data_IF_026278487274
#
_entry.id   IF_026278487274
#
_cell.length_a   1.000
_cell.length_b   1.000
_cell.length_c   1.000
_cell.angle_alpha   90.00
_cell.angle_beta   90.00
_cell.angle_gamma   90.00
#
_symmetry.space_group_name_H-M   'P 1'
#
loop_
_entity.id
_entity.type
_entity.pdbx_description
1 polymer ?
#
# COMPACT_ATOMS: atom_id res chain seq x y z
N UNK A 1 29.23 -19.42 46.19
CA UNK A 1 29.39 -20.36 44.37
C UNK A 1 28.08 -20.47 44.11
N UNK A 2 27.19 -20.90 44.63
CA UNK A 2 25.96 -21.02 44.21
C UNK A 2 25.34 -19.90 43.49
N UNK A 3 25.06 -19.03 44.51
CA UNK A 3 24.91 -17.79 44.23
C UNK A 3 25.23 -16.93 42.83
N UNK A 4 26.86 -16.94 42.77
CA UNK A 4 27.03 -16.27 41.70
C UNK A 4 26.62 -16.69 40.45
N UNK A 5 26.66 -18.11 40.16
CA UNK A 5 25.95 -19.36 39.20
C UNK A 5 24.98 -19.00 38.73
N UNK A 6 23.79 -19.53 39.96
CA UNK A 6 22.29 -18.78 39.35
C UNK A 6 22.20 -17.32 38.89
N UNK A 7 22.96 -16.11 40.02
CA UNK A 7 22.63 -14.69 39.49
C UNK A 7 23.25 -14.41 37.71
N UNK A 8 24.31 -15.46 37.21
CA UNK A 8 25.08 -15.68 35.92
C UNK A 8 23.60 -16.11 34.80
N UNK A 9 23.42 -17.20 35.13
CA UNK A 9 22.67 -18.04 34.79
C UNK A 9 21.04 -17.29 34.38
N UNK A 10 20.90 -16.44 35.31
CA UNK A 10 19.48 -15.57 35.44
C UNK A 10 19.88 -13.90 34.53
N UNK A 11 20.63 -13.83 34.84
CA UNK A 11 21.14 -12.65 33.86
C UNK A 11 21.63 -13.08 32.09
N UNK A 12 22.05 -14.21 31.97
CA UNK A 12 21.96 -14.75 30.41
C UNK A 12 20.61 -15.08 30.00
N UNK A 13 20.27 -15.50 30.94
CA UNK A 13 18.29 -15.98 30.06
C UNK A 13 17.85 -14.58 30.25
N UNK A 14 17.94 -13.67 31.14
CA UNK A 14 17.07 -12.52 31.07
C UNK A 14 17.66 -11.37 29.95
N UNK A 15 19.05 -11.50 29.61
CA UNK A 15 19.92 -11.07 28.02
C UNK A 15 19.28 -11.79 26.82
N UNK A 16 18.85 -12.76 26.52
CA UNK A 16 18.38 -13.70 25.92
C UNK A 16 16.82 -13.67 25.72
N UNK A 17 16.05 -13.12 26.75
CA UNK A 17 14.93 -13.02 26.55
C UNK A 17 14.00 -11.58 25.89
N UNK A 18 15.22 -10.83 26.06
CA UNK A 18 15.01 -9.29 25.89
C UNK A 18 15.48 -9.09 24.36
N UNK A 19 16.54 -10.00 23.92
CA UNK A 19 16.79 -10.21 22.44
C UNK A 19 15.50 -10.21 21.75
N UNK A 20 15.05 -11.60 22.33
CA UNK A 20 14.20 -12.40 21.54
C UNK A 20 12.61 -11.73 21.35
N UNK A 21 12.50 -10.64 22.36
CA UNK A 21 11.45 -10.16 22.23
C UNK A 21 11.54 -8.37 21.62
N UNK A 22 12.52 -8.32 21.65
CA UNK A 22 13.33 -7.35 20.76
C UNK A 22 12.83 -7.38 18.72
N UNK A 23 13.56 -8.76 19.00
CA UNK A 23 13.37 -9.13 17.33
C UNK A 23 11.96 -9.36 16.69
N UNK A 24 11.36 -9.82 18.00
CA UNK A 24 10.03 -10.47 17.57
C UNK A 24 8.63 -8.97 17.28
N UNK A 25 9.16 -8.12 18.22
CA UNK A 25 8.34 -6.39 18.06
C UNK A 25 8.91 -5.88 16.88
N UNK A 26 9.94 -6.13 16.09
CA UNK A 26 10.69 -5.73 14.77
C UNK A 26 10.09 -6.60 13.58
N UNK A 27 9.76 -7.93 13.42
CA UNK A 27 9.55 -8.77 13.08
C UNK A 27 7.70 -8.57 12.97
N UNK A 28 6.87 -8.26 13.86
CA UNK A 28 5.90 -7.89 13.76
C UNK A 28 5.47 -6.17 12.87
N UNK A 29 6.39 -5.46 13.23
CA UNK A 29 5.89 -3.80 12.37
C UNK A 29 6.25 -4.33 10.80
N UNK A 30 7.67 -5.36 10.96
CA UNK A 30 7.91 -5.61 9.09
C UNK A 30 6.49 -6.03 8.54
N UNK A 31 5.95 -7.05 9.13
CA UNK A 31 4.84 -8.05 8.64
C UNK A 31 4.23 -6.82 8.53
N UNK A 32 3.45 -6.37 9.74
CA UNK A 32 2.44 -5.13 9.14
C UNK A 32 2.49 -3.88 8.38
N UNK A 33 3.98 -3.85 7.68
CA UNK A 33 4.52 -3.03 7.22
C UNK A 33 3.87 -3.73 5.56
N UNK A 34 4.15 -4.54 5.54
CA UNK A 34 4.58 -5.88 4.27
C UNK A 34 2.82 -5.90 3.73
N UNK A 35 1.96 -6.35 4.89
CA UNK A 35 0.61 -6.49 4.56
C UNK A 35 0.16 -4.81 3.86
N UNK A 36 0.32 -4.04 4.58
CA UNK A 36 0.02 -2.80 4.71
C UNK A 36 -0.16 -2.14 2.82
N UNK A 37 1.68 -2.68 2.60
CA UNK A 37 1.71 -2.46 1.19
C UNK A 37 1.20 -3.38 0.23
N UNK A 38 1.09 -4.64 0.42
CA UNK A 38 0.35 -5.27 -0.89
C UNK A 38 -1.18 -5.06 -0.49
N UNK A 39 -1.87 -4.46 0.47
CA UNK A 39 -3.33 -4.07 0.42
C UNK A 39 -3.19 -2.77 -0.12
N UNK A 40 -2.39 -1.99 -0.33
CA UNK A 40 -2.57 -0.61 -1.06
C UNK A 40 -2.22 -0.77 -2.55
N UNK A 41 -1.44 -2.19 -2.93
CA UNK A 41 -1.55 -2.86 -4.22
C UNK A 41 -2.42 -3.15 -4.70
N UNK A 42 -3.40 -4.01 -4.09
CA UNK A 42 -4.79 -4.45 -4.43
C UNK A 42 -5.71 -3.48 -4.73
N UNK A 43 -5.26 -2.29 -3.61
CA UNK A 43 -6.63 -0.91 -3.95
C UNK A 43 -6.28 -0.33 -5.17
N UNK A 44 -4.92 -0.28 -5.71
CA UNK A 44 -4.41 0.41 -6.82
C UNK A 44 -5.19 -0.41 -7.55
N UNK A 45 -4.82 -1.70 -8.04
CA UNK A 45 -5.38 -2.32 -8.92
C UNK A 45 -6.61 -2.48 -9.12
N UNK A 46 -7.51 -2.33 -8.17
CA UNK A 46 -8.92 -2.39 -7.80
C UNK A 46 -9.15 -0.44 -8.88
N UNK A 47 -8.73 0.42 -8.45
CA UNK A 47 -8.40 1.91 -8.52
C UNK A 47 -8.55 1.31 -10.63
N UNK A 48 -7.28 0.84 -11.21
CA UNK A 48 -7.12 0.90 -12.69
C UNK A 48 -8.22 -0.17 -13.29
N UNK A 49 -8.49 -0.96 -12.60
CA UNK A 49 -9.74 -1.77 -12.86
C UNK A 49 -11.11 -0.62 -13.12
N UNK A 50 -11.52 -0.43 -12.24
CA UNK A 50 -12.64 0.92 -12.42
C UNK A 50 -12.40 1.56 -13.34
N UNK A 51 -10.97 2.32 -13.54
CA UNK A 51 -10.60 3.21 -14.32
C UNK A 51 -10.62 2.73 -15.71
N UNK A 52 -10.72 1.27 -15.52
CA UNK A 52 -10.14 0.72 -17.23
C UNK A 52 -12.35 0.69 -17.43
N UNK A 53 -12.84 0.04 -16.35
CA UNK A 53 -14.66 0.39 -17.00
C UNK A 53 -15.17 2.17 -17.38
N UNK A 54 -14.90 2.82 -16.43
CA UNK A 54 -14.95 4.39 -16.85
C UNK A 54 -14.38 4.33 -19.06
N UNK A 55 -13.16 4.03 -18.99
CA UNK A 55 -12.53 4.09 -20.28
C UNK A 55 -13.97 3.36 -21.60
N UNK A 56 -13.72 1.87 -20.87
CA UNK A 56 -14.92 1.15 -21.80
C UNK A 56 -16.48 1.66 -21.87
N UNK A 57 -16.79 2.18 -20.71
CA UNK A 57 -18.37 2.86 -21.09
C UNK A 57 -17.94 4.29 -22.00
N UNK A 58 -17.16 4.80 -21.56
CA UNK A 58 -16.90 5.87 -22.76
C UNK A 58 -16.99 6.06 -24.22
N UNK A 59 -15.96 4.65 -24.53
CA UNK A 59 -16.17 3.73 -25.79
C UNK A 59 -17.45 3.74 -26.68
N UNK A 60 -18.66 3.28 -25.38
CA UNK A 60 -19.71 3.01 -25.99
C UNK A 60 -20.30 4.46 -26.02
N UNK A 61 -20.05 5.16 -25.64
CA UNK A 61 -20.96 6.80 -25.39
C UNK A 61 -20.42 7.30 -26.50
N UNK A 62 -19.68 7.55 -26.52
CA UNK A 62 -18.44 8.84 -27.61
C UNK A 62 -17.55 8.13 -28.23
N UNK A 63 -17.65 8.73 -29.85
CA UNK A 63 -16.55 8.18 -31.03
C UNK A 63 -15.27 9.17 -30.76
N UNK A 64 -14.98 10.20 -30.09
CA UNK A 64 -13.84 10.94 -29.95
C UNK A 64 -13.34 11.58 -28.41
N UNK A 65 -12.09 11.37 -28.25
CA UNK A 65 -11.37 11.62 -26.68
C UNK A 65 -11.40 13.23 -26.74
N UNK A 66 -11.95 13.69 -25.40
CA UNK A 66 -11.70 15.33 -25.03
C UNK A 66 -11.76 15.15 -23.77
N UNK A 67 -11.10 16.46 -23.32
CA UNK A 67 -11.07 16.78 -21.66
C UNK A 67 -12.34 17.57 -21.74
N UNK A 68 -13.46 17.40 -21.95
CA UNK A 68 -14.75 17.54 -21.44
C UNK A 68 -15.70 16.16 -20.97
N UNK A 69 -14.66 14.75 -21.03
CA UNK A 69 -15.70 13.32 -20.76
C UNK A 69 -15.26 13.59 -19.19
N UNK A 70 -15.76 12.10 -18.96
CA UNK A 70 -16.14 11.46 -17.23
C UNK A 70 -14.69 11.26 -17.21
N UNK A 71 -13.82 10.42 -17.89
CA UNK A 71 -12.60 10.01 -17.87
C UNK A 71 -11.32 11.28 -17.07
N UNK A 72 -11.57 12.36 -18.07
CA UNK A 72 -10.86 13.30 -17.62
C UNK A 72 -11.03 14.12 -16.61
N UNK A 73 -12.23 14.17 -15.68
CA UNK A 73 -12.57 14.58 -14.84
C UNK A 73 -11.57 13.75 -12.89
N UNK A 74 -10.97 14.90 -12.54
CA UNK A 74 -10.35 14.71 -10.98
C UNK A 74 -11.24 14.49 -10.19
N UNK A 75 -10.71 12.87 -9.86
CA UNK A 75 -11.51 12.00 -8.85
C UNK A 75 -11.16 12.69 -7.27
N UNK A 76 -12.19 13.46 -6.70
CA UNK A 76 -12.21 13.56 -4.84
C UNK A 76 -11.24 12.12 -4.77
N UNK A 77 -10.58 12.10 -3.71
CA UNK A 77 -9.48 11.14 -3.07
C UNK A 77 -11.00 10.36 -2.25
N UNK A 78 -10.55 9.17 -2.76
CA UNK A 78 -11.82 8.28 -1.79
C UNK A 78 -11.14 7.42 -0.60
N UNK A 79 -11.83 7.46 0.41
CA UNK A 79 -11.20 7.02 1.51
C UNK A 79 -11.69 5.42 1.47
N UNK A 80 -10.70 5.05 2.30
CA UNK A 80 -10.05 3.21 2.02
C UNK A 80 -9.75 2.98 3.44
N UNK A 81 -9.75 1.89 4.01
CA UNK A 81 -9.06 1.37 4.78
C UNK A 81 -7.74 1.58 5.26
N UNK A 82 -7.09 2.49 6.07
CA UNK A 82 -5.68 2.44 6.45
C UNK A 82 -5.34 3.47 5.46
N UNK A 83 -6.32 4.58 4.85
CA UNK A 83 -6.09 6.01 3.75
C UNK A 83 -6.98 6.11 3.01
N UNK A 84 -6.47 6.75 2.01
CA UNK A 84 -7.62 7.31 0.43
C UNK A 84 -6.86 7.34 -0.43
N UNK A 85 -7.28 6.85 -1.52
CA UNK A 85 -6.94 6.63 -2.92
C UNK A 85 -6.94 8.09 -4.24
N UNK A 86 -6.38 8.35 -4.61
CA UNK A 86 -6.48 9.46 -5.61
C UNK A 86 -5.91 9.12 -6.47
N UNK A 87 -6.38 9.68 -7.99
CA UNK A 87 -5.55 9.47 -9.00
C UNK A 87 -6.61 10.63 -10.06
N UNK A 88 -6.14 10.31 -11.29
CA UNK A 88 -6.60 11.03 -12.52
C UNK A 88 -5.84 10.51 -14.02
N UNK A 89 -6.52 10.41 -14.82
CA UNK A 89 -6.74 10.01 -16.02
C UNK A 89 -6.00 10.92 -16.93
N UNK A 90 -4.96 10.55 -17.71
CA UNK A 90 -4.20 11.55 -18.43
C UNK A 90 -4.12 10.78 -20.47
N UNK A 91 -4.59 11.38 -21.18
CA UNK A 91 -4.14 11.05 -22.60
C UNK A 91 -3.15 11.77 -22.84
N UNK A 92 -2.03 9.85 -23.41
CA UNK A 92 -0.83 9.78 -24.35
C UNK A 92 -0.50 10.45 -25.05
N UNK A 93 -1.91 10.59 -26.30
CA UNK A 93 -2.28 11.05 -27.47
C UNK A 93 -1.76 12.13 -27.72
N UNK A 94 -2.23 13.15 -26.45
CA UNK A 94 -1.60 14.37 -26.57
C UNK A 94 -0.11 15.03 -26.79
N UNK A 95 0.73 13.93 -26.53
CA UNK A 95 1.73 14.39 -26.48
C UNK A 95 2.56 13.62 -27.98
N UNK A 96 4.16 14.16 -27.70
CA UNK A 96 4.85 13.93 -28.70
C UNK A 96 5.41 13.38 -28.53
N UNK A 97 5.07 11.88 -29.85
CA UNK A 97 5.88 10.31 -29.49
C UNK A 97 7.77 10.19 -29.60
N UNK A 98 8.13 9.84 -28.97
CA UNK A 98 9.59 10.38 -29.81
C UNK A 98 10.44 8.96 -29.89
#
# INVERSE_FOLDING_TARGET
VAVLTAMLVVALGTMIAVNLMWNASLDQRRTGAALASDQALLYLQGAEAWAGDILRQDQIDSQTDHLGEIWAVELAPMPVEGGQIAGRLEDLQARFNL
#
